data_IF_509236071557
#
_entry.id   IF_509236071557
#
_cell.length_a   1.000
_cell.length_b   1.000
_cell.length_c   1.000
_cell.angle_alpha   90.00
_cell.angle_beta   90.00
_cell.angle_gamma   90.00
#
_symmetry.space_group_name_H-M   'P 1'
#
loop_
_entity.id
_entity.type
_entity.pdbx_description
1 polymer ?
#
# COMPACT_ATOMS: atom_id res chain seq x y z
N UNK A 1 16.26 -20.79 6.46
CA UNK A 1 15.41 -19.83 6.63
C UNK A 1 16.37 -18.67 6.52
N UNK A 2 16.45 -17.60 5.74
CA UNK A 2 16.80 -16.72 5.97
C UNK A 2 16.54 -15.46 7.46
N UNK A 3 17.33 -15.28 8.36
CA UNK A 3 17.13 -14.87 9.67
C UNK A 3 16.80 -13.46 9.19
N UNK A 4 15.69 -12.79 9.55
CA UNK A 4 15.28 -11.31 9.35
C UNK A 4 15.50 -10.92 10.37
N UNK A 5 16.40 -9.27 9.67
CA UNK A 5 16.99 -8.46 10.57
C UNK A 5 16.33 -7.59 11.08
N UNK A 6 15.97 -7.03 12.58
CA UNK A 6 15.48 -6.02 12.79
C UNK A 6 16.27 -4.49 12.59
N UNK A 7 15.80 -3.47 11.94
CA UNK A 7 16.40 -2.10 11.69
C UNK A 7 15.10 -1.06 12.79
N UNK A 8 16.14 -0.54 13.58
CA UNK A 8 15.01 0.65 13.95
C UNK A 8 14.65 1.58 12.95
N UNK A 9 13.48 2.58 12.53
CA UNK A 9 12.88 3.24 11.72
C UNK A 9 14.22 4.44 11.79
N UNK A 10 14.57 5.32 12.53
CA UNK A 10 15.33 6.05 12.43
C UNK A 10 17.08 5.51 11.87
N UNK A 11 17.31 4.26 11.48
CA UNK A 11 18.72 4.01 11.21
C UNK A 11 18.18 3.48 9.42
N UNK A 12 16.92 3.09 9.17
CA UNK A 12 16.35 2.33 8.12
C UNK A 12 16.97 2.71 6.68
N UNK A 13 16.53 4.09 5.90
CA UNK A 13 16.82 4.63 5.16
C UNK A 13 18.62 4.88 4.99
N UNK A 14 19.19 4.86 5.65
CA UNK A 14 20.92 4.66 5.84
C UNK A 14 21.60 3.50 5.37
N UNK A 15 20.75 2.78 6.26
CA UNK A 15 20.79 1.13 5.62
C UNK A 15 20.51 0.50 4.75
N UNK A 16 19.43 0.75 4.28
CA UNK A 16 19.11 0.85 2.76
C UNK A 16 19.80 1.01 1.81
N UNK A 17 20.33 2.76 2.02
CA UNK A 17 20.96 3.04 1.38
C UNK A 17 22.60 2.21 0.95
N UNK A 18 23.30 2.16 2.13
CA UNK A 18 24.63 0.48 2.42
C UNK A 18 24.41 -0.12 1.41
N UNK A 19 23.28 -0.80 1.97
CA UNK A 19 23.13 -2.43 1.31
C UNK A 19 22.36 -1.81 -0.14
N UNK A 20 21.63 -1.35 -0.63
CA UNK A 20 22.14 -0.78 -2.41
C UNK A 20 23.86 -0.70 -2.98
N UNK A 21 24.35 0.18 -2.04
CA UNK A 21 25.94 0.68 -2.68
C UNK A 21 26.66 -0.51 -2.21
N UNK A 22 27.10 -1.05 -1.03
CA UNK A 22 27.79 -1.56 -0.81
C UNK A 22 27.81 -3.27 -1.43
N UNK A 23 26.44 -4.05 -1.38
CA UNK A 23 25.91 -5.42 -1.25
C UNK A 23 25.36 -5.31 -2.74
N UNK A 24 25.17 -4.61 -3.50
CA UNK A 24 24.42 -4.27 -4.69
C UNK A 24 23.11 -4.87 -4.96
N UNK A 25 22.59 -4.77 -3.82
CA UNK A 25 21.10 -5.24 -3.65
C UNK A 25 19.91 -3.93 -4.72
N UNK A 26 20.05 -4.77 -5.80
CA UNK A 26 19.63 -4.39 -6.45
C UNK A 26 18.16 -3.95 -6.95
N UNK A 27 17.00 -5.02 -6.60
CA UNK A 27 16.26 -5.32 -6.64
C UNK A 27 15.51 -5.35 -5.75
N UNK A 28 14.34 -4.91 -5.12
CA UNK A 28 13.55 -4.63 -4.26
C UNK A 28 12.17 -5.88 -4.68
N UNK A 29 12.22 -7.51 -3.96
CA UNK A 29 11.10 -8.00 -4.36
C UNK A 29 10.02 -7.98 -3.76
N UNK A 30 9.88 -7.43 -2.30
CA UNK A 30 8.91 -7.41 -1.95
C UNK A 30 8.75 -6.02 -0.57
N UNK A 31 7.97 -5.41 -0.73
CA UNK A 31 7.76 -4.73 0.49
C UNK A 31 6.47 -4.69 1.40
N UNK A 32 5.97 -5.52 2.74
CA UNK A 32 4.92 -5.94 3.38
C UNK A 32 4.52 -5.70 4.33
N UNK A 33 3.51 -4.53 4.65
CA UNK A 33 3.18 -4.37 5.84
C UNK A 33 2.60 -5.34 6.64
N UNK A 34 2.98 -4.96 8.38
CA UNK A 34 2.62 -5.73 9.18
C UNK A 34 2.02 -5.56 10.32
N UNK A 35 1.21 -6.17 10.53
CA UNK A 35 0.52 -5.66 12.39
C UNK A 35 0.81 -6.51 13.18
N UNK A 36 1.52 -6.80 14.27
CA UNK A 36 2.12 -7.13 14.87
C UNK A 36 1.69 -7.45 16.58
N UNK A 37 0.38 -6.66 16.40
CA UNK A 37 -0.59 -6.85 17.93
C UNK A 37 -0.31 -5.36 18.52
N UNK A 38 -1.03 -5.52 19.79
CA UNK A 38 -1.31 -4.45 20.67
C UNK A 38 0.17 -4.84 21.81
N UNK A 39 0.39 -3.90 22.79
CA UNK A 39 2.19 -4.00 23.49
C UNK A 39 1.62 -5.58 24.29
N UNK A 40 0.50 -5.68 24.82
CA UNK A 40 -0.43 -6.16 25.48
C UNK A 40 -0.49 -8.24 25.02
N UNK A 41 -0.15 -8.25 23.62
CA UNK A 41 -0.29 -9.70 23.44
C UNK A 41 1.04 -10.63 23.86
N UNK A 42 0.91 -11.63 24.34
CA UNK A 42 1.82 -12.49 25.26
C UNK A 42 3.15 -12.55 24.22
N UNK A 43 2.40 -13.12 23.25
CA UNK A 43 3.62 -13.98 22.29
C UNK A 43 4.30 -13.03 21.03
N UNK A 44 4.00 -11.39 21.23
CA UNK A 44 4.80 -11.01 20.21
C UNK A 44 5.78 -10.50 20.86
N UNK A 45 7.62 -10.86 20.12
CA UNK A 45 9.20 -10.22 20.88
C UNK A 45 8.75 -8.74 21.11
N UNK A 46 9.06 -8.56 22.13
CA UNK A 46 9.06 -6.90 22.51
C UNK A 46 9.48 -6.00 21.50
N UNK A 47 10.82 -6.14 20.75
CA UNK A 47 10.96 -5.38 19.60
C UNK A 47 10.20 -5.41 18.16
N UNK A 48 8.90 -6.32 18.64
CA UNK A 48 8.28 -5.85 16.98
C UNK A 48 7.17 -5.73 17.66
N UNK A 49 6.16 -5.56 18.17
CA UNK A 49 4.79 -4.59 18.68
C UNK A 49 4.91 -3.29 17.91
N UNK A 50 3.46 -3.30 17.51
CA UNK A 50 3.08 -2.31 16.78
C UNK A 50 2.62 -3.10 14.97
N UNK A 51 2.94 -1.73 14.37
CA UNK A 51 3.10 -1.44 13.05
C UNK A 51 4.11 -1.44 12.28
N UNK A 52 4.47 -2.36 10.86
CA UNK A 52 5.62 -2.00 10.80
C UNK A 52 5.34 -2.89 9.11
N UNK A 53 6.79 -2.89 8.72
CA UNK A 53 7.09 -3.27 7.23
C UNK A 53 8.35 -4.67 7.04
N UNK A 54 8.11 -5.42 6.45
CA UNK A 54 8.77 -5.92 6.11
C UNK A 54 9.79 -6.01 4.75
N UNK A 55 10.88 -5.76 4.31
CA UNK A 55 11.58 -5.85 3.02
C UNK A 55 12.35 -6.90 2.83
N UNK A 56 12.32 -7.59 1.18
CA UNK A 56 12.68 -8.58 0.77
C UNK A 56 13.64 -8.05 -0.74
N UNK A 57 15.15 -7.85 0.11
CA UNK A 57 15.83 -7.77 -1.41
C UNK A 57 16.61 -8.74 -1.85
N UNK A 58 17.15 -8.43 -3.08
CA UNK A 58 17.62 -9.32 -3.83
C UNK A 58 19.07 -8.90 -4.76
N UNK A 59 20.03 -9.25 -4.78
CA UNK A 59 20.76 -8.68 -5.82
C UNK A 59 20.85 -9.50 -7.16
N UNK A 60 20.51 -9.23 -8.42
CA UNK A 60 20.39 -9.72 -9.25
C UNK A 60 21.67 -10.06 -10.13
N UNK A 61 22.69 -9.55 -9.60
CA UNK A 61 24.21 -10.04 -9.69
C UNK A 61 24.96 -11.02 -8.93
N UNK A 62 24.72 -11.05 -7.69
CA UNK A 62 25.39 -11.77 -7.03
C UNK A 62 24.34 -13.41 -6.71
N UNK A 63 23.02 -12.85 -6.41
CA UNK A 63 22.08 -13.90 -6.37
C UNK A 63 21.54 -13.87 -4.66
N UNK A 64 22.38 -13.28 -3.93
CA UNK A 64 22.32 -12.42 -2.60
C UNK A 64 20.87 -11.87 -2.30
N UNK A 65 19.99 -13.00 -0.80
CA UNK A 65 18.81 -12.21 -1.02
C UNK A 65 19.00 -11.90 0.91
N UNK A 66 18.43 -10.99 1.04
CA UNK A 66 18.43 -9.81 2.52
C UNK A 66 16.89 -9.88 2.66
N UNK A 67 16.45 -10.24 4.05
CA UNK A 67 15.25 -10.07 4.61
C UNK A 67 15.41 -8.84 5.61
N UNK A 68 14.82 -8.13 5.53
CA UNK A 68 14.91 -7.00 6.35
C UNK A 68 13.29 -6.50 7.08
N UNK A 69 13.31 -6.19 8.59
CA UNK A 69 11.97 -5.91 9.31
C UNK A 69 12.35 -4.28 9.93
N UNK A 70 11.38 -3.50 10.03
CA UNK A 70 11.01 -1.99 10.93
C UNK A 70 9.58 -2.34 11.78
N UNK A 71 9.70 -1.64 12.60
CA UNK A 71 8.27 -1.33 13.40
C UNK A 71 8.37 -0.11 14.21
N UNK A 72 7.71 0.57 14.43
CA UNK A 72 6.67 1.35 14.96
C UNK A 72 5.69 1.15 16.17
N UNK A 73 5.64 1.71 17.53
CA UNK A 73 5.07 1.35 18.22
C UNK A 73 3.96 2.53 18.43
N UNK A 74 3.92 3.36 17.62
CA UNK A 74 3.38 4.38 17.31
C UNK A 74 2.43 3.91 16.38
N UNK A 75 0.90 3.82 17.07
CA UNK A 75 -0.31 3.15 16.34
C UNK A 75 -1.18 4.02 15.36
N UNK A 76 -1.36 5.84 16.39
CA UNK A 76 -1.97 6.70 15.92
C UNK A 76 -1.31 7.39 14.75
N UNK A 77 -0.32 7.70 14.70
CA UNK A 77 0.71 8.31 13.51
C UNK A 77 2.03 7.58 13.79
N UNK A 78 1.52 6.04 12.63
CA UNK A 78 2.57 5.47 12.54
C UNK A 78 3.72 5.76 11.16
N UNK A 79 5.38 6.24 11.46
CA UNK A 79 6.14 6.71 10.46
C UNK A 79 7.26 5.69 10.32
N UNK A 80 7.56 5.66 9.18
CA UNK A 80 9.02 4.54 8.32
C UNK A 80 9.36 5.92 7.65
N UNK A 81 10.74 5.96 7.19
CA UNK A 81 11.56 6.99 6.04
C UNK A 81 11.15 5.99 4.85
N UNK A 82 10.55 6.85 3.93
CA UNK A 82 10.63 6.07 2.66
C UNK A 82 11.93 5.72 2.00
N UNK A 83 11.75 4.61 1.42
CA UNK A 83 12.56 3.81 0.35
C UNK A 83 12.35 4.15 -1.24
N UNK A 84 11.87 4.87 -1.36
CA UNK A 84 11.30 5.42 -2.58
C UNK A 84 12.53 5.83 -3.76
N UNK A 85 13.20 7.01 -3.19
CA UNK A 85 14.32 7.23 -3.82
C UNK A 85 15.65 6.28 -4.45
N UNK A 86 15.18 4.95 -3.44
CA UNK A 86 16.28 4.15 -3.84
C UNK A 86 16.15 3.10 -4.79
N UNK A 87 14.63 2.71 -4.65
CA UNK A 87 14.23 1.87 -5.51
C UNK A 87 12.87 2.49 -5.90
N UNK A 88 12.48 2.77 -6.94
CA UNK A 88 11.24 3.56 -7.81
C UNK A 88 10.11 2.79 -7.34
N UNK A 89 10.07 1.23 -7.65
CA UNK A 89 9.02 0.08 -7.21
C UNK A 89 8.42 0.21 -5.97
N UNK A 90 9.37 0.69 -4.99
CA UNK A 90 8.92 0.89 -3.39
C UNK A 90 7.91 2.26 -3.21
N UNK A 91 7.49 3.18 -4.21
CA UNK A 91 6.37 3.88 -4.33
C UNK A 91 5.16 3.30 -4.40
N UNK A 92 4.88 2.22 -4.98
CA UNK A 92 3.61 1.72 -5.34
C UNK A 92 3.50 0.72 -3.91
N UNK A 93 4.57 0.29 -3.85
CA UNK A 93 4.28 -1.09 -2.26
C UNK A 93 4.27 -0.25 -1.21
N UNK A 94 4.92 1.00 -0.89
CA UNK A 94 4.35 2.26 0.11
C UNK A 94 3.26 2.57 0.61
N UNK A 95 2.96 3.21 -0.64
CA UNK A 95 1.44 3.92 -1.11
C UNK A 95 0.77 2.02 -0.89
N UNK A 96 0.42 1.06 -1.03
CA UNK A 96 -0.07 -0.28 -0.97
C UNK A 96 -0.19 -0.33 0.78
N UNK A 97 1.28 -0.31 1.72
CA UNK A 97 1.14 -0.61 2.70
C UNK A 97 0.22 0.65 3.43
N UNK A 98 0.43 1.80 3.24
CA UNK A 98 -0.18 3.24 3.56
C UNK A 98 -1.66 3.11 3.79
N UNK A 99 -2.30 2.24 2.31
CA UNK A 99 -3.60 2.14 2.15
C UNK A 99 -4.19 1.17 3.09
N UNK A 100 -3.15 0.16 3.19
CA UNK A 100 -4.12 -1.02 4.09
C UNK A 100 -3.94 -1.15 5.70
N UNK A 101 -2.49 -0.29 6.06
CA UNK A 101 -2.11 -0.02 7.53
C UNK A 101 -2.00 0.98 8.18
N UNK A 102 -2.20 2.18 7.30
CA UNK A 102 -1.43 3.59 7.22
C UNK A 102 -0.76 4.31 8.11
N UNK A 103 0.27 3.53 7.52
CA UNK A 103 1.44 3.72 7.92
C UNK A 103 2.13 4.73 6.76
N UNK A 104 2.60 5.85 7.35
CA UNK A 104 3.13 7.01 6.76
C UNK A 104 4.55 6.81 6.20
N UNK A 105 4.76 6.76 4.76
CA UNK A 105 6.30 6.93 4.58
C UNK A 105 6.89 8.21 4.51
N UNK A 106 8.01 8.51 5.27
CA UNK A 106 8.31 9.90 5.67
C UNK A 106 8.99 10.20 4.46
N UNK A 107 9.11 11.53 3.21
CA UNK A 107 10.09 12.13 1.95
C UNK A 107 9.35 10.81 1.16
N UNK A 108 8.12 10.19 1.38
CA UNK A 108 7.19 9.79 -0.27
C UNK A 108 7.03 10.69 -1.08
N UNK A 109 6.86 10.65 -2.71
CA UNK A 109 6.86 12.01 -3.38
C UNK A 109 5.41 12.38 -3.57
N UNK A 110 4.61 10.74 -3.35
CA UNK A 110 3.10 10.94 -3.52
C UNK A 110 2.62 9.80 -2.85
N UNK A 111 2.01 10.19 -1.54
CA UNK A 111 1.25 9.19 -0.58
C UNK A 111 -0.28 9.17 -0.80
N UNK A 112 -0.91 9.17 -2.12
CA UNK A 112 -2.32 8.48 -2.43
C UNK A 112 -2.34 7.10 -2.27
N UNK A 113 -3.91 6.85 -1.78
CA UNK A 113 -4.63 5.53 -1.87
C UNK A 113 -4.26 4.83 -2.98
N UNK A 114 -4.07 3.79 -2.88
CA UNK A 114 -3.86 2.81 -4.06
C UNK A 114 -4.94 2.48 -4.76
N UNK A 115 -5.68 1.20 -3.77
CA UNK A 115 -6.70 0.53 -4.24
C UNK A 115 -7.81 0.44 -3.66
N UNK A 116 -8.11 1.39 -2.41
CA UNK A 116 -9.41 1.59 -1.75
C UNK A 116 -9.74 3.04 -2.43
N UNK A 117 -10.82 2.41 -2.10
CA UNK A 117 -11.52 4.30 -2.42
C UNK A 117 -11.23 5.52 -1.26
N UNK A 118 -11.38 6.55 -1.86
CA UNK A 118 -11.21 8.23 -1.18
C UNK A 118 -11.71 7.94 -0.08
N UNK A 119 -13.24 7.38 -0.11
CA UNK A 119 -13.73 7.56 1.28
C UNK A 119 -13.84 6.56 2.15
N UNK A 120 -12.77 5.56 2.10
CA UNK A 120 -12.97 4.70 2.83
C UNK A 120 -12.41 5.30 3.75
N UNK A 121 -13.17 4.77 5.08
CA UNK A 121 -12.25 4.91 7.03
C UNK A 121 -11.50 3.86 7.38
N UNK A 122 -11.01 4.08 8.19
CA UNK A 122 -9.88 3.51 8.75
C UNK A 122 -8.72 2.67 7.97
N UNK A 123 -8.42 1.52 8.02
CA UNK A 123 -7.19 0.84 7.89
C UNK A 123 -7.83 -1.02 7.61
N UNK A 124 -8.07 -1.33 6.79
CA UNK A 124 -8.83 -2.73 6.96
C UNK A 124 -7.79 -3.96 7.28
N UNK A 125 -6.24 -3.67 7.03
CA UNK A 125 -5.66 -5.04 7.29
C UNK A 125 -5.30 -4.51 9.07
N UNK A 126 -5.43 -3.72 9.54
CA UNK A 126 -4.95 -3.20 11.30
C UNK A 126 -5.40 -4.80 11.88
N UNK A 127 -5.50 -5.42 12.43
CA UNK A 127 -6.15 -6.19 13.78
C UNK A 127 -7.01 -5.25 14.87
N UNK A 128 -7.03 -3.91 14.91
CA UNK A 128 -7.64 -3.58 15.57
C UNK A 128 -8.78 -2.53 14.63
N UNK A 129 -8.70 -2.59 13.38
CA UNK A 129 -9.95 -2.69 12.43
C UNK A 129 -11.22 -3.65 13.03
N UNK A 130 -12.07 -2.61 12.86
CA UNK A 130 -13.70 -3.11 12.75
C UNK A 130 -14.79 -2.58 11.52
N UNK A 131 -14.64 -3.87 11.10
CA UNK A 131 -15.62 -3.25 9.68
C UNK A 131 -16.94 -3.10 9.64
N UNK A 132 -17.40 -3.42 10.66
CA UNK A 132 -18.57 -3.04 10.65
C UNK A 132 -19.03 -1.56 11.62
N UNK A 133 -18.05 -1.24 12.00
CA UNK A 133 -18.40 0.78 12.32
C UNK A 133 -17.52 1.50 11.26
N UNK A 134 -16.33 1.01 11.04
CA UNK A 134 -15.77 1.77 10.24
C UNK A 134 -16.09 2.12 8.67
N UNK A 135 -16.26 1.12 8.04
CA UNK A 135 -16.81 0.75 6.92
C UNK A 135 -18.32 -0.12 6.71
N UNK A 136 -19.62 0.78 6.96
CA UNK A 136 -20.93 0.33 6.98
C UNK A 136 -20.93 0.04 5.34
N UNK A 137 -21.35 -1.18 5.12
CA UNK A 137 -21.62 -0.86 3.23
C UNK A 137 -22.05 0.14 2.58
N UNK A 138 -20.99 1.24 2.19
CA UNK A 138 -21.46 2.29 1.81
C UNK A 138 -21.54 2.00 0.22
N UNK A 139 -23.03 1.75 -0.53
CA UNK A 139 -22.84 2.11 -1.57
C UNK A 139 -23.10 3.70 -2.16
N UNK A 140 -21.96 3.93 -2.36
CA UNK A 140 -21.09 5.17 -2.99
C UNK A 140 -21.99 5.27 -4.27
N UNK A 141 -21.88 6.78 -4.80
CA UNK A 141 -22.29 7.08 -6.23
C UNK A 141 -20.91 7.61 -7.19
N UNK A 142 -20.98 7.38 -8.02
CA UNK A 142 -19.67 7.28 -8.92
C UNK A 142 -19.42 8.32 -8.68
N UNK A 143 -19.86 9.49 -8.28
CA UNK A 143 -18.98 11.14 -8.06
C UNK A 143 -17.47 11.25 -7.44
N UNK A 144 -17.85 10.44 -6.44
CA UNK A 144 -16.71 10.16 -5.34
C UNK A 144 -15.08 9.41 -6.09
N UNK A 145 -14.74 9.59 -7.47
CA UNK A 145 -13.66 8.90 -8.60
C UNK A 145 -13.27 9.85 -8.70
N UNK A 146 -13.94 11.47 -8.53
CA UNK A 146 -13.26 12.20 -9.66
C UNK A 146 -12.36 13.24 -8.62
N UNK A 147 -12.37 13.05 -7.10
CA UNK A 147 -11.16 13.51 -6.20
C UNK A 147 -10.15 12.80 -6.08
N UNK A 148 -9.04 12.84 -5.48
CA UNK A 148 -7.89 12.77 -5.26
C UNK A 148 -7.33 13.00 -4.21
N UNK A 149 -7.27 12.36 -3.19
CA UNK A 149 -6.97 12.72 -1.55
C UNK A 149 -5.28 13.32 -1.64
N UNK A 150 -4.89 14.25 -1.59
CA UNK A 150 -3.60 14.76 -1.53
C UNK A 150 -3.27 14.76 0.34
N UNK A 151 -2.27 13.61 0.74
CA UNK A 151 -2.04 13.71 2.00
C UNK A 151 -0.94 14.50 2.31
N UNK A 152 -1.28 16.16 2.85
CA UNK A 152 -0.22 16.86 3.38
C UNK A 152 0.25 16.50 4.94
N UNK A 153 1.03 16.41 5.52
CA UNK A 153 1.33 16.53 6.87
C UNK A 153 1.36 17.82 7.16
N UNK A 154 0.91 18.74 8.30
CA UNK A 154 1.13 19.50 8.99
C UNK A 154 2.41 19.73 9.78
N UNK A 155 2.83 20.66 9.94
CA UNK A 155 4.33 20.66 11.04
C UNK A 155 3.96 20.19 12.47
N UNK A 156 2.74 19.68 12.71
CA UNK A 156 2.62 19.33 14.05
C UNK A 156 2.45 17.45 13.57
N UNK A 157 3.03 17.13 12.94
CA UNK A 157 2.79 15.46 11.88
C UNK A 157 0.68 15.06 12.25
N UNK A 158 0.50 15.72 11.64
CA UNK A 158 -1.05 15.16 11.45
C UNK A 158 -1.64 15.61 10.37
N UNK A 159 -2.48 14.57 9.64
CA UNK A 159 -2.44 14.42 8.03
C UNK A 159 -3.98 15.27 7.98
N UNK A 160 -3.33 16.47 7.05
CA UNK A 160 -4.43 17.35 6.60
C UNK A 160 -4.59 16.53 4.88
N UNK A 161 -5.80 16.16 4.61
CA UNK A 161 -6.43 15.68 3.52
C UNK A 161 -6.56 16.81 2.43
N UNK A 162 -6.12 17.20 1.81
CA UNK A 162 -6.89 18.19 0.83
C UNK A 162 -7.37 17.17 -0.78
N UNK A 163 -8.60 18.08 -0.58
CA UNK A 163 -9.18 16.98 -1.84
C UNK A 163 -8.81 18.05 -3.25
N UNK A 164 -8.12 17.42 -4.18
CA UNK A 164 -8.01 18.24 -5.25
C UNK A 164 -8.89 17.25 -6.83
N UNK A 165 -9.55 18.12 -7.29
CA UNK A 165 -9.52 17.65 -8.73
C UNK A 165 -8.87 17.02 -9.68
N UNK A 166 -8.83 15.79 -9.78
CA UNK A 166 -7.90 15.07 -10.76
C UNK A 166 -7.72 15.68 -12.06
N UNK A 167 -8.92 16.26 -12.78
CA UNK A 167 -9.14 16.41 -13.97
C UNK A 167 -9.64 18.11 -13.67
N UNK A 168 -9.39 18.78 -14.92
CA UNK A 168 -9.82 19.98 -15.00
C UNK A 168 -11.15 20.02 -15.33
N UNK A 169 -12.12 21.23 -15.36
CA UNK A 169 -13.43 20.89 -15.72
C UNK A 169 -13.90 21.25 -17.48
N UNK A 170 -12.46 21.96 -18.08
CA UNK A 170 -12.73 21.68 -19.69
C UNK A 170 -11.92 20.47 -20.22
N UNK A 171 -11.49 19.71 -19.37
CA UNK A 171 -10.59 18.48 -19.64
C UNK A 171 -11.32 17.18 -20.61
N UNK A 172 -11.30 16.61 -21.64
CA UNK A 172 -12.05 15.43 -21.62
C UNK A 172 -11.71 14.39 -21.26
N UNK A 173 -12.44 13.51 -20.55
CA UNK A 173 -11.63 12.05 -19.70
C UNK A 173 -12.77 11.48 -20.39
N UNK A 174 -11.63 10.54 -20.45
CA UNK A 174 -12.40 8.72 -21.07
C UNK A 174 -12.21 7.85 -19.95
N UNK A 175 -12.93 7.06 -19.75
CA UNK A 175 -12.62 5.61 -18.86
C UNK A 175 -12.48 4.93 -20.04
N UNK A 176 -11.42 4.29 -19.56
CA UNK A 176 -11.40 2.86 -20.32
C UNK A 176 -10.77 1.49 -19.33
N UNK A 177 -11.84 0.58 -18.98
CA UNK A 177 -11.88 -0.21 -18.17
C UNK A 177 -13.43 -0.21 -16.97
N UNK A 178 -13.54 -0.22 -16.21
CA UNK A 178 -12.56 -1.93 -15.97
C UNK A 178 -12.70 -3.16 -16.58
N UNK A 179 -13.78 -3.18 -17.27
CA UNK A 179 -13.89 -4.59 -18.72
C UNK A 179 -13.61 -3.80 -19.88
N UNK A 180 -12.30 -3.76 -20.45
CA UNK A 180 -12.27 -3.43 -21.68
C UNK A 180 -11.17 -4.45 -22.22
N UNK A 181 -11.55 -4.84 -23.71
CA UNK A 181 -10.60 -5.73 -24.70
C UNK A 181 -9.19 -5.51 -24.40
N UNK A 182 -9.00 -4.24 -24.34
CA UNK A 182 -7.48 -3.81 -24.81
C UNK A 182 -6.68 -3.52 -23.24
N UNK A 183 -7.21 -4.31 -22.43
CA UNK A 183 -6.89 -3.67 -20.92
C UNK A 183 -6.49 -5.84 -20.78
N UNK A 184 -6.78 -6.82 -21.04
CA UNK A 184 -7.20 -7.94 -20.73
C UNK A 184 -6.95 -8.29 -19.41
N UNK A 185 -7.81 -7.50 -18.87
CA UNK A 185 -7.59 -7.84 -17.34
C UNK A 185 -8.88 -6.79 -16.92
N UNK A 186 -8.69 -6.95 -15.76
CA UNK A 186 -10.39 -5.69 -14.43
C UNK A 186 -9.04 -4.76 -14.06
N UNK A 187 -8.88 -3.58 -14.88
CA UNK A 187 -7.98 -2.32 -14.68
C UNK A 187 -8.81 -1.12 -15.25
N UNK A 188 -9.35 -0.11 -14.74
CA UNK A 188 -9.73 1.35 -15.07
C UNK A 188 -8.46 2.59 -14.94
N UNK A 189 -8.84 2.72 -16.45
CA UNK A 189 -7.96 3.66 -16.76
C UNK A 189 -9.12 5.07 -17.01
N UNK A 190 -8.60 6.26 -16.27
CA UNK A 190 -9.18 7.95 -16.75
C UNK A 190 -8.30 8.23 -17.34
N UNK A 191 -8.44 9.01 -18.53
CA UNK A 191 -7.22 9.07 -19.52
C UNK A 191 -7.81 10.69 -20.07
N UNK A 192 -7.04 11.58 -19.80
CA UNK A 192 -7.93 13.21 -20.28
C UNK A 192 -6.93 13.24 -21.25
N UNK A 193 -7.66 13.43 -22.47
CA UNK A 193 -7.23 13.83 -23.85
C UNK A 193 -7.55 15.00 -24.28
N UNK A 194 -6.31 15.75 -24.71
CA UNK A 194 -6.54 17.03 -25.95
C UNK A 194 -6.72 16.44 -27.61
N UNK A 195 -7.80 16.49 -27.97
CA UNK A 195 -7.74 15.84 -29.09
C UNK A 195 -7.37 14.24 -29.45
N UNK A 196 -6.48 13.44 -29.98
CA UNK A 196 -5.92 12.62 -29.83
C UNK A 196 -4.65 12.78 -28.83
N UNK A 197 -4.28 13.45 -28.33
CA UNK A 197 -3.29 13.23 -27.73
C UNK A 197 -3.61 13.43 -26.15
N UNK A 198 -2.92 12.26 -25.25
CA UNK A 198 -3.18 12.01 -24.01
C UNK A 198 -2.43 13.09 -23.19
N UNK A 199 -2.98 13.50 -22.15
CA UNK A 199 -2.29 14.66 -21.34
C UNK A 199 -2.05 14.09 -19.46
N UNK A 200 -2.79 13.28 -19.49
CA UNK A 200 -3.28 12.96 -18.04
C UNK A 200 -3.54 11.24 -18.03
N UNK A 201 -3.16 10.64 -17.66
CA UNK A 201 -3.66 9.49 -17.23
C UNK A 201 -3.72 8.34 -15.52
N UNK A 202 -4.66 8.42 -15.20
CA UNK A 202 -5.30 7.86 -13.63
C UNK A 202 -5.46 6.69 -13.89
N UNK A 203 -4.53 5.63 -13.20
CA UNK A 203 -5.20 4.56 -13.15
C UNK A 203 -5.76 3.59 -11.65
N UNK A 204 -6.84 3.15 -11.92
CA UNK A 204 -7.57 2.68 -10.64
C UNK A 204 -7.71 1.14 -10.93
N UNK A 205 -6.85 0.82 -10.01
CA UNK A 205 -6.22 -1.06 -9.83
C UNK A 205 -7.51 -1.36 -8.59
N UNK A 206 -7.59 -2.36 -8.42
CA UNK A 206 -8.14 -3.39 -6.66
C UNK A 206 -9.59 -3.98 -7.13
N UNK A 207 -9.58 -3.85 -8.30
CA UNK A 207 -11.08 -4.32 -8.51
C UNK A 207 -11.12 -6.31 -8.96
N UNK A 208 -10.12 -6.73 -8.69
CA UNK A 208 -9.84 -8.00 -7.84
C UNK A 208 -9.03 -8.46 -7.14
N UNK A 209 -8.77 -7.10 -6.13
CA UNK A 209 -8.34 -7.39 -4.48
C UNK A 209 -9.23 -8.25 -3.52
N UNK A 210 -9.44 -9.61 -3.30
CA UNK A 210 -9.95 -9.75 -1.88
C UNK A 210 -9.61 -9.50 -0.81
N UNK A 211 -8.08 -9.32 -0.44
CA UNK A 211 -7.73 -8.92 0.99
C UNK A 211 -7.80 -10.82 1.55
N UNK A 212 -6.96 -11.39 0.45
CA UNK A 212 -6.93 -12.61 1.06
C UNK A 212 -5.79 -12.62 2.22
N UNK A 213 -5.45 -11.77 2.28
CA UNK A 213 -3.88 -11.70 3.25
C UNK A 213 -4.83 -11.40 4.43
N UNK A 214 -5.42 -10.63 4.97
CA UNK A 214 -6.88 -10.68 6.06
C UNK A 214 -7.92 -11.58 6.43
N UNK A 215 -8.02 -12.77 5.31
CA UNK A 215 -8.82 -14.02 5.77
C UNK A 215 -7.93 -14.97 5.77
N UNK A 216 -6.55 -14.76 5.88
CA UNK A 216 -5.62 -15.88 5.74
C UNK A 216 -4.81 -15.80 7.18
N UNK A 217 -5.37 -14.65 8.34
CA UNK A 217 -5.42 -14.66 9.58
C UNK A 217 -6.09 -15.52 9.92
N UNK A 218 -7.70 -15.65 9.54
CA UNK A 218 -8.36 -16.49 10.71
C UNK A 218 -8.88 -17.96 9.90
N UNK A 219 -8.52 -18.39 8.27
CA UNK A 219 -8.82 -19.18 7.92
C UNK A 219 -7.35 -20.14 7.35
N UNK A 220 -8.18 -21.58 7.46
CA UNK A 220 -7.17 -22.57 7.58
C UNK A 220 -6.93 -22.67 5.54
N UNK A 221 -5.42 -22.74 5.22
CA UNK A 221 -5.47 -23.15 4.07
C UNK A 221 -6.35 -23.30 3.04
N UNK A 222 -6.58 -24.63 3.15
CA UNK A 222 -7.96 -25.23 2.16
C UNK A 222 -9.11 -24.87 2.51
N UNK A 223 -9.70 -24.15 3.16
CA UNK A 223 -10.67 -22.70 3.49
C UNK A 223 -10.34 -21.83 2.54
N UNK A 224 -9.04 -21.36 2.66
CA UNK A 224 -8.56 -20.11 1.46
C UNK A 224 -8.75 -20.69 0.17
N UNK A 225 -8.02 -21.44 -0.52
CA UNK A 225 -8.32 -22.11 -1.71
C UNK A 225 -9.53 -21.85 -1.95
N UNK A 226 -10.70 -22.51 -1.10
CA UNK A 226 -12.13 -22.99 -1.81
C UNK A 226 -12.63 -21.73 -1.49
N UNK A 227 -12.14 -20.50 -0.78
CA UNK A 227 -13.24 -19.40 -0.85
C UNK A 227 -12.71 -18.61 -2.53
N UNK A 228 -11.34 -18.73 -2.68
CA UNK A 228 -10.90 -17.73 -3.50
C UNK A 228 -11.23 -18.18 -4.55
N UNK A 229 -11.31 -19.53 -4.78
CA UNK A 229 -11.82 -20.28 -5.98
C UNK A 229 -13.41 -20.40 -6.34
N UNK A 230 -13.97 -20.21 -5.65
CA UNK A 230 -15.75 -20.34 -5.98
C UNK A 230 -15.63 -18.89 -6.54
N UNK A 231 -14.72 -17.73 -6.91
CA UNK A 231 -15.44 -16.52 -7.41
C UNK A 231 -15.31 -16.80 -8.86
N UNK A 232 -14.46 -17.72 -9.51
CA UNK A 232 -14.49 -18.32 -10.81
C UNK A 232 -15.36 -18.69 -11.44
N UNK A 233 -16.19 -19.46 -10.52
CA UNK A 233 -17.32 -20.11 -11.48
C UNK A 233 -18.47 -19.66 -11.53
N UNK A 234 -18.31 -18.26 -11.25
CA UNK A 234 -20.30 -17.34 -11.63
C UNK A 234 -19.98 -16.56 -12.79
#
# INVERSE_FOLDING_TARGET
>A
MQEIQFIAPAALHDEMLRLRNEKQMDFLESLTGMDWGVADEKDAPEKLRGLGVVYHLESTITGERIALKTATTNRELPEIPSVSDIWKIADFYEREVFDFYGITFVGHPDMRRLYLRNDWIGYPMRKDNDPEKDNPLCMTNEETFDTTQEIELNPDGTIKNKETKLFGEEEYVVNIGPQHPATHGVMRFRVSLEGEIIRKIDANCGYIHRGIEKMNESLTYPCLLYTSDAADEG
#
